data_IF_055088163824
#
_entry.id   IF_055088163824
#
_cell.length_a   1.000
_cell.length_b   1.000
_cell.length_c   1.000
_cell.angle_alpha   90.00
_cell.angle_beta   90.00
_cell.angle_gamma   90.00
#
_symmetry.space_group_name_H-M   'P 1'
#
loop_
_entity.id
_entity.type
_entity.pdbx_description
1 polymer ?
#
# COMPACT_ATOMS: atom_id res chain seq x y z
N UNK A 1 -22.13 -23.75 -12.56
CA UNK A 1 -22.68 -24.49 -11.59
C UNK A 1 -23.83 -25.41 -11.67
N UNK A 2 -24.50 -25.83 -12.45
CA UNK A 2 -24.83 -26.79 -12.78
C UNK A 2 -24.07 -28.06 -12.81
N UNK A 3 -23.30 -27.96 -13.73
CA UNK A 3 -22.49 -29.01 -13.90
C UNK A 3 -21.25 -29.33 -12.42
N UNK A 4 -21.13 -28.35 -11.78
CA UNK A 4 -20.61 -28.49 -10.58
C UNK A 4 -21.83 -29.02 -9.43
N UNK A 5 -22.61 -28.51 -9.66
CA UNK A 5 -23.56 -29.38 -8.97
C UNK A 5 -23.71 -30.92 -8.84
N UNK A 6 -23.94 -31.36 -10.50
CA UNK A 6 -23.82 -32.61 -10.62
C UNK A 6 -22.77 -33.87 -10.27
N UNK A 7 -21.64 -32.96 -10.21
CA UNK A 7 -20.47 -33.68 -9.60
C UNK A 7 -19.73 -33.91 -7.64
N UNK A 8 -20.41 -32.39 -7.30
CA UNK A 8 -19.90 -32.49 -5.89
C UNK A 8 -21.28 -32.07 -5.09
N UNK A 9 -22.56 -32.25 -5.51
CA UNK A 9 -23.76 -32.11 -4.46
C UNK A 9 -24.07 -33.23 -4.26
N UNK A 10 -24.50 -33.27 -2.86
CA UNK A 10 -25.63 -34.55 -2.43
C UNK A 10 -26.65 -34.83 -3.91
N UNK A 11 -26.70 -36.47 -3.78
CA UNK A 11 -27.55 -36.77 -4.21
C UNK A 11 -28.84 -36.48 -3.61
N UNK A 12 -30.37 -36.01 -4.01
CA UNK A 12 -31.41 -36.12 -3.34
C UNK A 12 -31.86 -37.21 -2.93
N UNK A 13 -31.98 -37.67 -1.69
CA UNK A 13 -32.19 -39.53 -0.95
C UNK A 13 -33.60 -39.85 -1.83
N UNK A 14 -34.31 -38.38 -1.56
CA UNK A 14 -35.82 -38.94 -2.13
C UNK A 14 -36.18 -37.54 -3.21
N UNK A 15 -36.42 -38.36 -4.85
CA UNK A 15 -37.58 -37.51 -5.49
C UNK A 15 -37.31 -37.86 -6.82
N UNK A 16 -38.04 -38.01 -7.95
CA UNK A 16 -37.86 -38.88 -9.59
C UNK A 16 -37.22 -37.65 -10.19
N UNK A 17 -36.86 -38.20 -11.27
CA UNK A 17 -36.62 -37.55 -12.37
C UNK A 17 -36.63 -36.25 -12.84
N UNK A 18 -35.58 -35.16 -12.79
CA UNK A 18 -35.43 -33.69 -13.06
C UNK A 18 -36.54 -33.17 -14.58
N UNK A 19 -37.58 -33.03 -13.82
CA UNK A 19 -38.38 -32.30 -15.03
C UNK A 19 -38.25 -30.87 -15.36
N UNK A 20 -37.96 -30.18 -16.72
CA UNK A 20 -37.70 -29.18 -16.73
C UNK A 20 -38.61 -27.98 -16.77
N UNK A 21 -39.90 -28.28 -15.73
CA UNK A 21 -40.41 -27.55 -15.41
C UNK A 21 -40.89 -26.72 -14.38
N UNK A 22 -40.44 -27.13 -13.02
CA UNK A 22 -40.39 -26.91 -11.78
C UNK A 22 -39.61 -25.46 -11.45
N UNK A 23 -39.81 -24.36 -10.89
CA UNK A 23 -39.55 -22.89 -10.10
C UNK A 23 -38.08 -24.04 -9.42
N UNK A 24 -36.94 -23.71 -9.42
CA UNK A 24 -35.44 -23.97 -8.86
C UNK A 24 -35.44 -23.65 -7.38
N UNK A 25 -37.05 -22.71 -6.62
CA UNK A 25 -36.52 -22.33 -5.48
C UNK A 25 -37.92 -23.04 -4.51
N UNK A 26 -37.31 -23.88 -3.23
CA UNK A 26 -37.76 -23.95 -2.24
C UNK A 26 -38.21 -23.14 -1.48
N UNK A 27 -39.03 -22.45 -0.90
CA UNK A 27 -39.28 -21.06 0.12
C UNK A 27 -38.56 -21.99 1.75
N UNK A 28 -38.28 -23.21 1.67
CA UNK A 28 -38.27 -24.28 2.86
C UNK A 28 -36.99 -24.02 2.94
N UNK A 29 -36.13 -23.41 4.36
CA UNK A 29 -34.77 -24.04 4.96
C UNK A 29 -34.22 -25.40 4.32
N UNK A 30 -32.89 -25.89 3.67
CA UNK A 30 -32.30 -27.12 3.57
C UNK A 30 -32.70 -27.87 4.87
N UNK A 31 -32.38 -29.36 4.46
CA UNK A 31 -32.17 -30.04 5.99
C UNK A 31 -31.17 -30.83 5.97
N UNK A 32 -29.90 -30.56 4.90
CA UNK A 32 -29.00 -30.71 4.47
C UNK A 32 -27.74 -30.20 4.05
N UNK A 33 -26.62 -29.94 3.89
CA UNK A 33 -25.76 -29.14 3.18
C UNK A 33 -25.62 -29.38 1.73
N UNK A 34 -25.22 -28.15 0.97
CA UNK A 34 -25.51 -29.25 -0.54
C UNK A 34 -24.43 -29.86 -1.18
N UNK A 35 -23.10 -29.27 -1.09
CA UNK A 35 -21.86 -30.37 -0.86
C UNK A 35 -21.91 -31.79 0.05
N UNK A 36 -20.97 -33.09 -0.01
CA UNK A 36 -20.95 -34.05 0.49
C UNK A 36 -19.80 -33.68 1.79
N UNK A 37 -20.44 -33.78 3.49
CA UNK A 37 -19.53 -33.45 4.16
C UNK A 37 -19.42 -34.90 5.27
N UNK A 38 -18.67 -35.37 5.19
CA UNK A 38 -18.59 -36.82 6.20
C UNK A 38 -18.79 -36.60 7.83
N UNK A 39 -18.73 -35.19 8.46
CA UNK A 39 -18.80 -34.70 9.15
C UNK A 39 -19.98 -33.89 9.28
N UNK A 40 -20.99 -34.71 10.49
CA UNK A 40 -22.27 -34.41 11.30
C UNK A 40 -22.49 -32.36 11.54
N UNK A 41 -21.49 -32.06 12.21
CA UNK A 41 -21.35 -31.04 12.99
C UNK A 41 -21.17 -30.13 11.33
N UNK A 42 -20.57 -30.20 10.45
CA UNK A 42 -20.29 -29.35 9.10
C UNK A 42 -21.47 -29.68 8.76
N UNK A 43 -22.07 -30.27 8.54
CA UNK A 43 -23.73 -30.45 8.24
C UNK A 43 -24.54 -29.59 8.77
N UNK A 44 -24.84 -29.59 9.99
CA UNK A 44 -25.33 -28.44 10.75
C UNK A 44 -25.17 -27.16 10.72
N UNK A 45 -23.84 -26.98 10.90
CA UNK A 45 -23.05 -25.47 10.42
C UNK A 45 -23.76 -25.33 8.66
N UNK A 46 -23.21 -26.24 7.58
CA UNK A 46 -24.28 -25.12 6.66
C UNK A 46 -25.46 -25.24 6.44
N UNK A 47 -26.54 -26.10 6.90
CA UNK A 47 -27.80 -25.69 7.40
C UNK A 47 -27.95 -24.48 8.15
N UNK A 48 -27.63 -24.17 9.28
CA UNK A 48 -27.00 -23.14 10.00
C UNK A 48 -26.91 -21.62 9.15
N UNK A 49 -25.96 -21.93 8.32
CA UNK A 49 -25.75 -20.89 7.52
C UNK A 49 -26.97 -21.03 6.32
N UNK A 50 -26.79 -21.89 5.78
CA UNK A 50 -28.59 -21.15 4.71
C UNK A 50 -29.39 -20.81 5.29
N UNK A 51 -29.75 -21.12 6.50
CA UNK A 51 -31.18 -20.26 7.59
C UNK A 51 -30.24 -18.37 7.82
N UNK A 52 -28.93 -18.70 7.99
CA UNK A 52 -28.79 -17.00 8.37
C UNK A 52 -28.68 -16.41 6.87
N UNK A 53 -28.56 -16.98 5.64
CA UNK A 53 -28.45 -16.42 4.10
C UNK A 53 -29.55 -15.98 4.10
N UNK A 54 -30.72 -16.93 4.38
CA UNK A 54 -32.28 -16.67 3.90
C UNK A 54 -32.67 -15.42 4.93
N UNK A 55 -32.30 -15.55 6.16
CA UNK A 55 -32.57 -14.37 7.04
C UNK A 55 -32.10 -12.74 6.24
N UNK A 56 -31.07 -12.85 5.77
CA UNK A 56 -29.86 -11.86 5.28
C UNK A 56 -31.10 -11.69 4.27
N UNK A 57 -31.74 -12.45 3.32
CA UNK A 57 -32.09 -12.56 2.16
C UNK A 57 -33.98 -11.67 2.52
N UNK A 58 -33.99 -11.81 3.70
CA UNK A 58 -35.70 -11.54 3.98
C UNK A 58 -36.83 -12.58 3.82
N UNK A 59 -36.05 -14.00 3.25
CA UNK A 59 -37.08 -14.71 3.09
C UNK A 59 -37.35 -15.38 4.40
N UNK A 60 -36.78 -15.27 5.26
CA UNK A 60 -37.47 -16.20 7.09
C UNK A 60 -37.31 -14.77 7.85
N UNK A 61 -38.13 -14.84 8.73
CA UNK A 61 -37.97 -13.78 9.70
C UNK A 61 -36.78 -13.54 10.74
N UNK A 62 -36.29 -12.99 11.13
CA UNK A 62 -35.20 -12.55 11.84
C UNK A 62 -35.41 -12.84 13.15
N UNK A 63 -35.01 -13.86 13.86
CA UNK A 63 -34.96 -14.10 15.18
C UNK A 63 -34.79 -13.29 15.84
N UNK A 64 -35.43 -12.98 16.78
CA UNK A 64 -35.10 -11.74 17.76
C UNK A 64 -34.17 -11.46 18.72
N UNK A 65 -33.58 -10.14 18.34
CA UNK A 65 -32.64 -10.00 18.79
C UNK A 65 -30.95 -10.14 18.18
N UNK A 66 -30.94 -10.99 17.17
CA UNK A 66 -29.66 -10.63 15.72
C UNK A 66 -29.88 -9.61 15.07
N UNK A 67 -29.09 -8.81 14.43
CA UNK A 67 -28.93 -7.96 13.76
C UNK A 67 -28.64 -8.21 12.39
N UNK A 68 -28.69 -8.21 10.88
CA UNK A 68 -28.64 -8.75 9.97
C UNK A 68 -26.49 -8.37 9.84
N UNK A 69 -26.48 -7.58 9.95
CA UNK A 69 -24.69 -7.56 9.94
C UNK A 69 -24.09 -8.55 10.88
N UNK A 70 -24.97 -8.92 12.06
CA UNK A 70 -24.07 -9.91 12.60
C UNK A 70 -24.23 -11.56 12.32
N UNK A 71 -25.39 -11.28 10.97
CA UNK A 71 -25.52 -12.83 10.54
C UNK A 71 -24.26 -13.14 9.31
N UNK A 72 -24.82 -11.56 8.75
CA UNK A 72 -23.70 -11.11 7.98
C UNK A 72 -21.94 -11.59 8.09
N UNK A 73 -21.83 -11.57 9.62
CA UNK A 73 -20.37 -11.71 10.23
C UNK A 73 -19.96 -13.03 10.32
N UNK A 74 -21.07 -13.33 10.58
CA UNK A 74 -21.00 -14.83 11.39
C UNK A 74 -20.65 -15.93 10.32
N UNK A 75 -21.47 -15.40 8.63
CA UNK A 75 -21.51 -15.95 7.30
C UNK A 75 -19.75 -15.86 7.44
N UNK A 76 -19.42 -14.56 6.67
CA UNK A 76 -18.27 -14.08 6.93
C UNK A 76 -16.67 -15.26 7.60
N UNK A 77 -17.15 -15.10 8.58
CA UNK A 77 -15.91 -16.03 9.83
C UNK A 77 -16.05 -17.05 9.82
N UNK A 78 -17.18 -17.87 9.38
CA UNK A 78 -17.09 -19.14 9.17
C UNK A 78 -16.12 -19.40 7.62
N UNK A 79 -16.19 -19.00 6.90
CA UNK A 79 -15.73 -18.78 5.22
C UNK A 79 -14.46 -18.69 5.56
N UNK A 80 -13.37 -18.59 6.57
CA UNK A 80 -12.05 -18.05 7.02
C UNK A 80 -12.03 -19.07 7.49
N UNK A 81 -12.44 -19.62 9.08
CA UNK A 81 -12.21 -20.43 9.71
C UNK A 81 -12.74 -22.13 9.41
N UNK A 82 -13.50 -22.13 8.45
CA UNK A 82 -13.47 -23.59 8.25
C UNK A 82 -13.61 -23.50 6.25
N UNK A 83 -12.82 -23.78 5.68
CA UNK A 83 -12.40 -24.15 4.47
C UNK A 83 -13.57 -24.84 3.66
N UNK A 84 -13.72 -25.70 4.54
CA UNK A 84 -15.16 -26.64 3.51
C UNK A 84 -16.27 -26.03 3.65
N UNK A 85 -16.43 -25.06 4.43
CA UNK A 85 -17.84 -24.25 4.52
C UNK A 85 -17.95 -23.22 3.76
N UNK A 86 -16.49 -22.77 3.27
CA UNK A 86 -16.35 -21.97 2.27
C UNK A 86 -17.65 -22.04 1.01
N UNK A 87 -16.41 -23.20 0.72
CA UNK A 87 -17.45 -23.49 -0.94
C UNK A 87 -18.69 -23.81 -0.69
N UNK A 88 -19.33 -24.32 0.13
CA UNK A 88 -20.42 -24.65 0.73
C UNK A 88 -21.39 -22.86 0.72
N UNK A 89 -20.86 -22.25 1.45
CA UNK A 89 -21.73 -20.64 1.79
C UNK A 89 -21.69 -20.41 -0.24
N UNK A 90 -20.35 -20.43 -0.87
CA UNK A 90 -20.79 -20.05 -1.86
C UNK A 90 -21.57 -20.53 -2.99
N UNK A 91 -22.01 -22.28 -2.64
CA UNK A 91 -23.04 -22.60 -3.68
C UNK A 91 -24.41 -22.24 -3.02
N UNK A 92 -24.47 -21.79 -1.87
CA UNK A 92 -25.89 -21.04 -1.19
C UNK A 92 -26.28 -20.39 -1.43
N UNK A 93 -25.38 -19.34 -1.44
CA UNK A 93 -25.32 -17.61 -1.94
C UNK A 93 -26.09 -17.59 -3.84
N UNK A 94 -25.30 -18.78 -4.23
CA UNK A 94 -24.99 -18.95 -5.87
C UNK A 94 -26.47 -19.60 -6.05
N UNK A 95 -26.87 -20.53 -5.82
CA UNK A 95 -28.38 -21.42 -5.27
C UNK A 95 -29.37 -19.88 -5.32
N UNK A 96 -29.54 -19.34 -4.20
CA UNK A 96 -30.23 -18.46 -3.60
C UNK A 96 -30.19 -17.52 -4.43
N UNK A 97 -29.68 -17.05 -5.51
CA UNK A 97 -29.91 -16.03 -6.75
C UNK A 97 -30.19 -16.59 -7.99
N UNK A 98 -29.96 -17.57 -8.12
CA UNK A 98 -30.17 -17.84 -9.60
C UNK A 98 -31.97 -18.42 -9.58
N UNK A 99 -32.55 -17.98 -10.22
CA UNK A 99 -33.97 -17.54 -10.74
C UNK A 99 -34.94 -17.07 -9.84
N UNK A 100 -34.46 -16.53 -8.80
CA UNK A 100 -35.02 -15.68 -7.30
C UNK A 100 -36.38 -15.46 -8.06
N UNK A 101 -37.74 -15.69 -7.34
CA UNK A 101 -38.81 -15.20 -7.73
C UNK A 101 -39.17 -13.63 -7.06
N UNK A 102 -38.25 -12.99 -5.89
CA UNK A 102 -38.38 -12.11 -5.44
C UNK A 102 -37.37 -11.31 -5.82
N UNK A 103 -37.35 -10.13 -6.71
CA UNK A 103 -36.25 -9.17 -7.18
C UNK A 103 -35.15 -8.46 -6.16
N UNK A 104 -36.20 -7.77 -5.24
CA UNK A 104 -35.57 -7.08 -3.99
C UNK A 104 -34.86 -7.87 -2.83
N UNK A 105 -35.21 -9.21 -2.59
CA UNK A 105 -34.70 -10.62 -2.05
C UNK A 105 -33.46 -11.28 -2.95
N UNK A 106 -33.17 -11.46 -4.10
CA UNK A 106 -32.43 -11.40 -4.99
C UNK A 106 -30.87 -10.68 -5.08
N UNK A 107 -31.71 -9.35 -4.96
CA UNK A 107 -30.50 -8.15 -4.44
C UNK A 107 -29.92 -8.44 -3.25
N UNK A 108 -30.44 -8.60 -2.32
CA UNK A 108 -29.70 -8.54 -1.00
C UNK A 108 -28.74 -10.03 -0.64
N UNK A 109 -29.09 -11.50 -1.96
CA UNK A 109 -28.22 -12.00 -1.73
C UNK A 109 -27.12 -11.98 -2.96
N UNK A 110 -27.39 -10.79 -3.80
CA UNK A 110 -26.47 -10.44 -4.58
C UNK A 110 -25.31 -9.39 -3.94
N UNK A 111 -25.83 -8.11 -3.13
CA UNK A 111 -24.79 -7.83 -1.97
C UNK A 111 -24.32 -8.40 -1.20
N UNK A 112 -24.84 -9.77 -0.30
CA UNK A 112 -24.04 -10.89 0.16
C UNK A 112 -22.80 -11.36 -0.53
N UNK A 113 -23.10 -12.20 -2.14
CA UNK A 113 -22.12 -12.49 -2.62
C UNK A 113 -21.11 -11.93 -3.63
N UNK A 114 -21.26 -10.31 -3.51
CA UNK A 114 -20.42 -9.48 -3.72
C UNK A 114 -19.43 -9.07 -2.28
N UNK A 115 -19.82 -9.36 -1.32
CA UNK A 115 -19.14 -8.99 -0.09
C UNK A 115 -18.08 -10.25 -0.15
N UNK A 116 -18.73 -11.35 -0.18
CA UNK A 116 -18.02 -12.61 -0.09
C UNK A 116 -16.88 -12.66 -0.98
N UNK A 117 -17.40 -12.57 -2.41
CA UNK A 117 -16.29 -12.95 -3.30
C UNK A 117 -14.98 -11.24 -3.14
N UNK A 118 -15.45 -10.22 -2.39
CA UNK A 118 -13.86 -9.57 -1.87
C UNK A 118 -13.59 -9.63 -0.77
N UNK A 119 -14.20 -10.27 -0.19
CA UNK A 119 -13.54 -11.16 1.17
C UNK A 119 -12.50 -12.19 1.15
N UNK A 120 -12.76 -13.23 0.48
CA UNK A 120 -12.38 -14.67 0.26
C UNK A 120 -12.56 -15.08 -0.95
N UNK A 121 -11.19 -15.64 -1.45
CA UNK A 121 -11.79 -16.92 -3.01
C UNK A 121 -12.14 -17.79 -2.78
N UNK A 122 -13.00 -18.16 -3.27
CA UNK A 122 -13.45 -19.60 -3.71
C UNK A 122 -12.75 -20.78 -3.57
N UNK A 123 -12.30 -22.03 -3.44
CA UNK A 123 -11.34 -22.96 -3.82
C UNK A 123 -11.05 -23.05 -5.25
N UNK A 124 -10.06 -23.54 -5.16
CA UNK A 124 -9.13 -24.21 -6.73
C UNK A 124 -10.22 -24.34 -7.46
N UNK A 125 -11.21 -25.62 -6.60
CA UNK A 125 -11.82 -26.50 -7.49
C UNK A 125 -12.88 -25.83 -7.54
N UNK A 126 -13.50 -25.05 -6.80
CA UNK A 126 -14.89 -24.24 -7.25
C UNK A 126 -14.58 -22.62 -8.47
N UNK A 127 -13.40 -22.39 -8.16
CA UNK A 127 -13.44 -21.03 -8.69
C UNK A 127 -13.86 -21.00 -9.92
N UNK A 128 -13.43 -21.92 -11.23
CA UNK A 128 -13.88 -21.58 -12.79
C UNK A 128 -15.38 -21.34 -13.18
N UNK A 129 -16.33 -22.59 -11.67
CA UNK A 129 -17.34 -22.24 -12.32
C UNK A 129 -18.23 -21.00 -11.34
N UNK A 130 -17.41 -20.48 -10.11
CA UNK A 130 -18.04 -19.44 -9.80
C UNK A 130 -17.50 -18.01 -10.73
N UNK A 131 -16.29 -18.34 -11.48
CA UNK A 131 -15.85 -17.49 -12.50
C UNK A 131 -16.79 -16.87 -13.59
N UNK A 132 -17.33 -18.53 -13.84
CA UNK A 132 -18.19 -18.00 -15.44
C UNK A 132 -19.58 -18.03 -14.90
N UNK A 133 -20.01 -18.24 -13.95
CA UNK A 133 -21.26 -18.31 -13.30
C UNK A 133 -21.68 -16.27 -13.12
N UNK A 134 -20.58 -15.68 -12.54
CA UNK A 134 -20.45 -14.63 -12.71
C UNK A 134 -20.14 -13.55 -13.84
N UNK A 135 -19.58 -14.21 -14.78
CA UNK A 135 -19.52 -13.65 -15.96
C UNK A 135 -20.69 -13.84 -16.78
N UNK A 136 -21.43 -14.76 -16.74
CA UNK A 136 -23.02 -14.79 -17.48
C UNK A 136 -23.99 -14.59 -16.78
N UNK A 137 -23.73 -13.80 -15.87
CA UNK A 137 -24.56 -13.23 -15.13
C UNK A 137 -24.31 -11.36 -14.89
N UNK A 138 -23.37 -10.94 -15.33
CA UNK A 138 -22.76 -9.74 -15.14
C UNK A 138 -23.37 -9.16 -16.42
N UNK A 139 -23.92 -9.95 -17.47
CA UNK A 139 -24.25 -9.20 -18.48
C UNK A 139 -25.35 -8.37 -18.30
N UNK A 140 -26.68 -9.18 -17.66
CA UNK A 140 -27.84 -8.62 -17.43
C UNK A 140 -28.01 -7.92 -15.64
N UNK A 141 -27.03 -7.49 -15.08
CA UNK A 141 -27.17 -7.57 -13.60
C UNK A 141 -25.26 -6.53 -13.07
N UNK A 142 -26.31 -5.36 -12.83
CA UNK A 142 -24.68 -4.74 -12.14
C UNK A 142 -24.05 -5.38 -11.06
N UNK A 143 -24.80 -6.03 -9.34
CA UNK A 143 -24.22 -6.64 -8.75
C UNK A 143 -23.17 -7.71 -9.17
N UNK A 144 -23.75 -8.25 -10.11
CA UNK A 144 -23.29 -9.80 -10.79
C UNK A 144 -21.07 -8.82 -10.95
N UNK A 145 -21.79 -8.00 -11.57
CA UNK A 145 -20.48 -7.45 -12.30
C UNK A 145 -19.86 -7.13 -10.92
N UNK A 146 -19.99 -6.24 -10.08
CA UNK A 146 -19.08 -6.00 -8.70
C UNK A 146 -18.63 -7.08 -7.96
N UNK A 147 -19.73 -8.11 -8.07
CA UNK A 147 -18.84 -9.18 -7.75
C UNK A 147 -17.48 -10.18 -8.32
N UNK A 148 -17.76 -10.12 -9.81
CA UNK A 148 -16.81 -10.47 -10.66
C UNK A 148 -15.90 -9.91 -10.42
N UNK A 149 -15.87 -8.38 -10.25
CA UNK A 149 -14.65 -7.14 -10.17
C UNK A 149 -14.36 -7.49 -8.72
N UNK A 150 -14.86 -8.22 -7.89
CA UNK A 150 -14.22 -8.08 -6.38
C UNK A 150 -13.58 -9.63 -6.42
N UNK A 151 -13.92 -10.47 -7.16
CA UNK A 151 -13.52 -11.62 -7.06
C UNK A 151 -12.27 -11.78 -7.84
N UNK A 152 -11.74 -10.67 -8.83
CA UNK A 152 -10.85 -10.78 -9.68
C UNK A 152 -9.46 -10.10 -8.60
N UNK A 153 -10.22 -8.98 -8.18
CA UNK A 153 -9.23 -8.79 -7.17
C UNK A 153 -8.67 -9.31 -6.21
N UNK A 154 -9.46 -10.27 -5.53
CA UNK A 154 -9.09 -10.92 -4.32
C UNK A 154 -8.73 -12.42 -5.05
N UNK A 155 -8.48 -12.73 -6.39
CA UNK A 155 -7.93 -13.53 -7.00
C UNK A 155 -6.02 -12.93 -7.18
N UNK A 156 -6.12 -11.61 -7.74
CA UNK A 156 -4.81 -10.71 -8.26
C UNK A 156 -3.97 -10.36 -6.70
N UNK A 157 -4.48 -10.08 -5.84
CA UNK A 157 -4.39 -9.54 -4.64
C UNK A 157 -3.85 -10.09 -3.28
N UNK A 158 -4.84 -11.28 -3.25
CA UNK A 158 -5.28 -12.73 -2.16
C UNK A 158 -6.94 -11.49 -1.46
N UNK A 159 -7.21 -12.17 -0.46
CA UNK A 159 -8.61 -12.11 0.37
C UNK A 159 -7.83 -10.98 1.48
N UNK A 160 -8.72 -10.26 2.22
CA UNK A 160 -8.71 -9.26 3.08
C UNK A 160 -8.18 -10.15 4.31
N UNK A 161 -7.19 -9.66 4.93
CA UNK A 161 -6.74 -10.04 6.17
C UNK A 161 -7.40 -10.35 7.27
N UNK A 162 -8.14 -8.91 7.22
CA UNK A 162 -9.14 -8.69 8.60
C UNK A 162 -10.86 -8.54 8.56
N UNK A 163 -11.92 -9.33 8.76
CA UNK A 163 -13.12 -8.92 8.65
C UNK A 163 -13.13 -7.85 8.04
N UNK A 164 -13.87 -7.39 7.32
CA UNK A 164 -14.77 -5.83 7.25
C UNK A 164 -15.60 -5.44 8.77
N UNK A 165 -15.13 -3.90 9.40
CA UNK A 165 -16.01 -3.77 10.18
C UNK A 165 -17.66 -3.70 10.02
N UNK A 166 -18.19 -3.73 11.11
CA UNK A 166 -19.47 -3.21 10.92
C UNK A 166 -20.25 -2.15 10.21
N UNK A 167 -19.50 -0.74 10.51
CA UNK A 167 -20.06 0.06 9.71
C UNK A 167 -19.52 0.17 8.69
N UNK A 168 -18.28 -0.36 7.72
CA UNK A 168 -18.14 -0.57 6.28
C UNK A 168 -18.97 -1.39 5.63
N UNK A 169 -19.31 -2.70 6.25
CA UNK A 169 -20.31 -3.42 6.00
C UNK A 169 -21.82 -2.67 5.66
N UNK A 170 -22.08 -1.89 6.55
CA UNK A 170 -23.32 -0.89 6.54
C UNK A 170 -23.17 -0.33 5.80
N UNK A 171 -21.92 0.21 5.50
CA UNK A 171 -21.84 1.26 4.27
C UNK A 171 -21.85 0.61 2.99
N UNK A 172 -21.04 -0.37 2.71
CA UNK A 172 -21.45 -1.30 1.75
C UNK A 172 -22.41 -1.92 0.55
N UNK A 173 -23.30 -2.38 2.20
CA UNK A 173 -24.79 -2.76 1.94
C UNK A 173 -25.61 -1.77 1.56
N UNK A 174 -25.13 -0.14 1.96
CA UNK A 174 -26.34 0.22 0.84
C UNK A 174 -25.98 1.26 -0.23
N UNK A 175 -24.72 0.33 -0.77
CA UNK A 175 -23.90 1.28 -1.93
C UNK A 175 -23.51 2.37 -1.59
N UNK A 176 -23.28 2.79 -0.10
CA UNK A 176 -22.61 4.39 0.07
C UNK A 176 -21.12 4.01 -0.06
N UNK A 177 -20.83 5.22 -0.82
CA UNK A 177 -19.11 5.37 -0.73
C UNK A 177 -18.58 5.56 0.78
N UNK A 178 -17.43 4.96 1.12
CA UNK A 178 -17.33 4.63 2.86
C UNK A 178 -16.38 5.97 3.17
N UNK A 179 -15.39 6.43 2.45
CA UNK A 179 -14.55 7.29 2.62
C UNK A 179 -13.53 8.13 1.65
N UNK A 180 -13.75 9.51 1.87
CA UNK A 180 -13.01 9.78 1.23
C UNK A 180 -11.56 10.23 2.12
N UNK A 181 -10.72 9.93 0.99
CA UNK A 181 -9.18 9.44 1.69
C UNK A 181 -8.39 10.70 0.98
N UNK A 182 -7.52 11.36 1.66
CA UNK A 182 -6.33 12.85 1.62
C UNK A 182 -4.79 11.46 1.52
N UNK A 183 -4.40 11.92 0.76
CA UNK A 183 -2.87 11.44 -0.11
C UNK A 183 -1.82 12.42 0.20
N UNK A 184 -1.36 12.15 1.03
CA UNK A 184 0.07 13.67 1.13
C UNK A 184 1.23 13.32 -0.26
N UNK A 185 1.36 14.45 -0.63
CA UNK A 185 2.50 14.18 -1.55
C UNK A 185 3.81 14.84 -1.23
N UNK A 186 5.10 14.97 -1.76
CA UNK A 186 5.97 15.78 -1.20
C UNK A 186 5.35 17.28 -1.45
N UNK A 187 5.79 18.34 -0.41
CA UNK A 187 5.95 19.86 -1.06
C UNK A 187 3.90 20.06 -0.83
N UNK A 188 3.60 19.39 0.23
CA UNK A 188 2.50 20.06 0.92
C UNK A 188 1.03 19.86 -0.31
N UNK A 189 1.28 18.92 -1.46
CA UNK A 189 0.65 18.81 -2.16
C UNK A 189 -0.40 17.49 -2.00
N UNK A 190 -1.62 17.60 -1.56
CA UNK A 190 -2.43 16.67 -1.28
C UNK A 190 -3.56 15.96 -2.34
N UNK A 191 -3.80 14.53 -2.95
CA UNK A 191 -4.71 13.83 -3.62
C UNK A 191 -5.88 13.45 -2.52
N UNK A 192 -6.78 13.83 -3.63
CA UNK A 192 -8.09 13.29 -2.85
C UNK A 192 -8.62 12.22 -3.81
N UNK A 193 -9.07 11.86 -3.27
CA UNK A 193 -9.44 10.43 -3.39
C UNK A 193 -10.89 9.69 -2.61
N UNK A 194 -11.69 8.55 -3.32
CA UNK A 194 -12.38 7.98 -2.86
C UNK A 194 -11.98 6.38 -2.43
N UNK A 195 -12.05 5.93 -1.10
CA UNK A 195 -12.07 4.18 -0.72
C UNK A 195 -13.05 3.52 -0.78
N UNK A 196 -13.44 2.33 -1.60
CA UNK A 196 -14.25 1.17 -1.15
C UNK A 196 -13.92 0.57 0.02
N UNK A 197 -14.56 -0.30 -0.09
CA UNK A 197 -14.61 -1.75 0.79
C UNK A 197 -13.31 -2.37 0.05
N UNK A 198 -13.36 -2.67 -1.06
CA UNK A 198 -12.31 -3.50 -1.40
C UNK A 198 -11.12 -2.95 -2.29
N UNK A 199 -11.26 -1.62 -2.14
CA UNK A 199 -9.82 -0.72 -2.08
C UNK A 199 -8.26 -0.89 -1.93
N UNK A 200 -7.38 -1.62 -3.00
CA UNK A 200 -6.21 -2.26 -2.67
C UNK A 200 -5.16 -1.05 -2.95
N UNK A 201 -3.88 -0.91 -2.28
CA UNK A 201 -3.24 -0.16 -2.12
C UNK A 201 -2.33 0.00 -3.22
N UNK A 202 -2.21 -1.21 -4.27
CA UNK A 202 -1.74 -1.00 -5.86
C UNK A 202 -1.82 -0.42 -6.41
N UNK A 203 -3.79 -0.84 -6.50
CA UNK A 203 -4.52 -0.25 -7.20
C UNK A 203 -4.64 1.70 -7.39
N UNK A 204 -4.77 1.77 -5.53
CA UNK A 204 -4.47 3.22 -5.62
C UNK A 204 -3.56 3.33 -5.61
N UNK A 205 -2.16 3.54 -5.48
CA UNK A 205 -0.94 3.76 -5.95
C UNK A 205 -1.09 3.70 -7.95
N UNK A 206 -1.18 2.97 -8.37
CA UNK A 206 -1.47 3.33 -9.39
C UNK A 206 -2.41 4.22 -10.42
N UNK A 207 -3.11 4.55 -9.63
CA UNK A 207 -4.45 5.62 -10.32
C UNK A 207 -3.73 7.02 -9.63
N UNK A 208 -3.00 7.00 -8.47
CA UNK A 208 -2.35 7.96 -7.81
C UNK A 208 -1.06 8.59 -9.15
N UNK A 209 -0.30 7.58 -9.90
CA UNK A 209 0.65 7.81 -10.42
C UNK A 209 0.32 8.12 -11.90
N UNK A 210 -0.58 7.38 -12.24
CA UNK A 210 -1.99 8.00 -13.42
C UNK A 210 -1.91 9.78 -13.42
N UNK A 211 -2.36 10.08 -12.66
CA UNK A 211 -2.66 11.23 -12.31
C UNK A 211 -1.19 12.23 -12.36
N UNK A 212 0.06 11.79 -11.64
CA UNK A 212 1.27 12.85 -12.23
C UNK A 212 1.85 11.77 -13.78
N UNK A 213 0.60 11.59 -14.90
CA UNK A 213 0.96 11.07 -16.47
C UNK A 213 2.00 10.03 -16.44
N UNK A 214 2.16 9.39 -15.26
CA UNK A 214 2.63 7.83 -14.86
C UNK A 214 2.29 7.09 -15.59
N UNK A 215 2.63 5.88 -16.69
CA UNK A 215 2.13 5.08 -17.12
C UNK A 215 2.55 3.97 -17.33
N UNK A 216 4.32 3.53 -16.97
CA UNK A 216 4.99 2.67 -16.79
C UNK A 216 4.96 2.07 -15.54
N UNK A 217 4.48 0.57 -15.71
CA UNK A 217 4.59 -0.12 -14.68
C UNK A 217 6.15 -0.41 -13.98
N UNK A 218 7.16 -0.15 -14.37
CA UNK A 218 8.21 -0.11 -13.68
C UNK A 218 8.56 1.22 -13.16
N UNK A 219 8.29 2.17 -13.60
CA UNK A 219 8.02 3.42 -12.42
C UNK A 219 7.35 3.57 -11.66
N UNK A 220 5.91 2.88 -11.92
CA UNK A 220 5.07 3.02 -10.38
C UNK A 220 5.57 2.23 -9.27
N UNK A 221 6.32 0.79 -9.38
CA UNK A 221 6.66 0.12 -8.60
C UNK A 221 7.91 1.37 -7.78
N UNK A 222 8.31 2.12 -8.36
CA UNK A 222 9.60 2.91 -7.59
C UNK A 222 8.64 3.78 -6.46
N UNK A 223 6.77 3.98 -6.40
CA UNK A 223 6.98 4.30 -5.55
C UNK A 223 6.17 3.64 -4.22
N UNK A 224 6.19 4.02 -3.20
CA UNK A 224 5.55 3.44 -2.10
C UNK A 224 4.44 4.98 -1.11
N UNK A 225 3.72 3.90 -0.44
CA UNK A 225 1.95 4.53 0.08
C UNK A 225 2.71 4.21 1.55
N UNK A 226 2.44 5.48 2.44
CA UNK A 226 3.41 4.82 3.65
C UNK A 226 1.93 5.37 4.43
N UNK A 227 2.36 4.38 5.84
CA UNK A 227 1.10 4.98 7.09
C UNK A 227 1.76 5.69 7.84
N UNK A 228 1.65 6.69 8.27
CA UNK A 228 1.87 8.07 9.43
C UNK A 228 1.05 8.13 10.26
N UNK A 229 1.35 8.26 10.97
CA UNK A 229 0.88 8.17 12.50
C UNK A 229 1.08 9.51 13.32
N UNK A 230 -0.40 10.09 13.41
CA UNK A 230 -0.19 11.46 14.84
C UNK A 230 0.81 12.57 14.36
N UNK A 231 1.90 12.41 15.18
CA UNK A 231 2.68 13.93 15.13
C UNK A 231 3.97 13.46 13.91
N UNK A 232 3.86 12.52 12.97
CA UNK A 232 4.79 12.53 12.17
C UNK A 232 5.36 11.17 11.95
N UNK A 233 5.35 10.01 12.85
CA UNK A 233 5.76 9.32 12.91
C UNK A 233 5.98 8.13 11.92
N UNK A 234 7.01 7.94 11.33
CA UNK A 234 6.51 7.03 10.17
C UNK A 234 6.32 5.75 10.71
N UNK A 235 4.98 5.13 10.17
CA UNK A 235 4.62 3.78 11.02
C UNK A 235 5.44 2.35 9.54
N UNK A 236 5.27 2.36 8.56
CA UNK A 236 5.35 1.86 7.38
C UNK A 236 5.22 1.92 6.05
N UNK A 237 6.16 1.28 4.87
CA UNK A 237 5.22 1.35 3.94
C UNK A 237 3.91 -0.08 3.89
N UNK A 238 2.44 0.29 2.61
CA UNK A 238 1.77 -0.40 2.41
C UNK A 238 2.14 -1.58 1.39
N UNK A 239 2.00 -2.61 1.70
CA UNK A 239 2.44 -3.93 0.71
C UNK A 239 1.06 -3.80 -0.77
N UNK A 240 1.58 -3.97 -1.77
CA UNK A 240 0.71 -3.64 -3.06
C UNK A 240 -0.71 -4.25 -2.77
N UNK A 241 -0.72 -5.64 -1.67
CA UNK A 241 -1.53 -6.39 -1.75
C UNK A 241 -2.95 -6.19 -0.48
N UNK A 242 -2.20 -4.72 0.31
CA UNK A 242 -2.85 -4.57 1.56
C UNK A 242 -4.37 -3.71 0.93
N UNK A 243 -5.53 -3.91 1.61
CA UNK A 243 -6.55 -3.31 1.92
C UNK A 243 -6.92 -2.24 2.75
N UNK A 244 -7.02 -1.17 2.04
CA UNK A 244 -6.72 -0.04 2.75
C UNK A 244 -7.81 -0.03 3.64
N UNK A 245 -8.90 0.20 3.83
CA UNK A 245 -10.07 -0.14 5.12
C UNK A 245 -9.79 -1.18 6.13
N UNK A 246 -8.53 -2.07 5.78
CA UNK A 246 -8.23 -3.27 6.92
C UNK A 246 -6.91 -2.08 7.66
N UNK A 247 -6.23 -1.59 7.09
CA UNK A 247 -5.28 -0.65 7.40
C UNK A 247 -5.34 0.53 8.04
N UNK A 248 -6.27 1.27 7.48
CA UNK A 248 -6.45 2.82 7.78
C UNK A 248 -7.36 2.86 9.09
N UNK A 249 -6.45 3.51 10.56
CA UNK A 249 -7.11 3.69 11.57
C UNK A 249 -7.40 5.55 11.61
N UNK A 250 -8.25 5.98 12.84
CA UNK A 250 -8.39 7.37 12.76
C UNK A 250 -7.65 8.39 12.90
N UNK A 251 -6.23 8.17 13.43
CA UNK A 251 -5.12 8.70 13.94
C UNK A 251 -3.91 8.49 12.78
N UNK A 252 -4.63 7.68 11.63
CA UNK A 252 -3.08 7.32 10.17
C UNK A 252 -3.67 8.02 9.28
N UNK A 253 -2.64 9.18 8.70
CA UNK A 253 -2.33 9.48 7.46
C UNK A 253 -1.71 9.14 6.46
N UNK A 254 -1.95 8.98 5.26
CA UNK A 254 -1.46 8.21 4.35
C UNK A 254 -0.70 9.04 3.13
N UNK A 255 0.97 8.77 2.74
CA UNK A 255 1.76 9.67 2.54
C UNK A 255 2.71 8.69 1.37
N UNK A 256 2.34 9.72 0.21
CA UNK A 256 3.12 8.83 -0.93
C UNK A 256 4.79 9.67 -1.11
N UNK A 257 5.54 8.33 -1.55
CA UNK A 257 7.06 9.03 -1.71
C UNK A 257 7.42 8.02 -2.72
N UNK A 258 8.40 8.82 -3.50
CA UNK A 258 9.12 7.54 -4.90
C UNK A 258 10.62 7.27 -3.59
N UNK A 259 10.92 5.90 -3.66
CA UNK A 259 11.94 5.20 -2.65
C UNK A 259 13.30 5.17 -3.95
N UNK A 260 12.66 4.70 -5.30
CA UNK A 260 14.21 4.38 -6.45
C UNK A 260 14.13 5.52 -7.25
N UNK A 261 14.80 5.83 -8.33
CA UNK A 261 15.34 6.80 -9.42
C UNK A 261 15.54 5.88 -10.33
N UNK A 262 14.84 4.47 -10.78
CA UNK A 262 15.76 4.13 -11.71
C UNK A 262 15.58 4.42 -13.27
N UNK A 263 13.97 4.69 -13.31
CA UNK A 263 13.40 5.11 -14.56
C UNK A 263 13.81 6.60 -14.96
N UNK A 264 13.52 6.94 -16.20
CA UNK A 264 13.88 8.10 -16.34
C UNK A 264 12.98 9.14 -16.09
N UNK A 265 13.25 10.38 -15.53
CA UNK A 265 12.35 11.23 -15.16
C UNK A 265 11.77 11.99 -16.57
N UNK A 266 10.46 12.29 -16.62
CA UNK A 266 9.55 13.49 -17.53
C UNK A 266 8.95 14.55 -16.57
N UNK A 267 9.10 15.16 -17.89
CA UNK A 267 8.80 16.60 -17.23
C UNK A 267 8.12 17.36 -18.13
N UNK A 268 6.38 16.53 -18.65
CA UNK A 268 5.67 17.10 -19.06
C UNK A 268 4.39 17.07 -18.24
N UNK A 269 4.40 16.67 -16.63
CA UNK A 269 3.18 16.80 -15.80
C UNK A 269 3.78 17.87 -14.73
N UNK A 270 2.99 19.06 -14.14
CA UNK A 270 3.22 20.41 -13.32
C UNK A 270 3.36 19.17 -12.24
N UNK A 271 2.42 18.59 -11.62
CA UNK A 271 2.18 17.37 -10.42
C UNK A 271 3.58 16.84 -10.52
N UNK A 272 3.81 15.96 -11.08
CA UNK A 272 4.62 15.51 -11.30
C UNK A 272 6.65 15.92 -10.93
N UNK A 273 6.50 17.44 -11.82
CA UNK A 273 7.56 18.04 -11.63
C UNK A 273 7.57 18.81 -10.02
N UNK A 274 6.67 19.17 -9.68
CA UNK A 274 6.22 19.91 -8.39
C UNK A 274 6.86 18.63 -7.41
N UNK A 275 6.23 17.39 -7.54
CA UNK A 275 6.23 16.38 -6.41
C UNK A 275 7.91 16.18 -6.29
N UNK A 276 8.23 15.46 -7.02
CA UNK A 276 9.89 15.51 -7.56
C UNK A 276 10.70 16.48 -6.93
N UNK A 277 10.32 17.62 -6.86
CA UNK A 277 10.87 19.07 -6.81
C UNK A 277 11.38 19.02 -5.17
N UNK A 278 9.91 18.95 -4.78
CA UNK A 278 9.78 18.80 -3.29
C UNK A 278 10.45 17.96 -2.72
N UNK A 279 10.29 16.57 -3.39
CA UNK A 279 11.23 15.50 -2.63
C UNK A 279 12.50 15.81 -2.44
N UNK A 280 13.35 16.12 -3.71
CA UNK A 280 14.80 16.05 -3.88
C UNK A 280 15.05 17.46 -2.98
N UNK A 281 14.34 18.97 -2.99
CA UNK A 281 14.49 19.53 -2.14
C UNK A 281 14.66 19.02 -0.87
N UNK A 282 13.68 18.93 -0.17
CA UNK A 282 13.79 18.03 0.92
C UNK A 282 15.06 17.56 1.73
N UNK A 283 15.26 16.72 0.98
CA UNK A 283 16.07 15.68 1.18
C UNK A 283 17.54 16.16 1.02
N UNK A 284 17.95 17.38 0.17
CA UNK A 284 18.76 18.07 -0.21
C UNK A 284 18.85 18.79 0.75
N UNK A 285 18.27 19.41 1.90
CA UNK A 285 18.06 20.43 2.72
C UNK A 285 18.49 19.65 4.50
N UNK A 286 17.81 18.56 3.84
CA UNK A 286 18.21 17.78 5.23
C UNK A 286 19.34 17.00 5.32
N UNK A 287 20.27 17.29 3.98
CA UNK A 287 21.63 16.82 4.18
C UNK A 287 21.67 15.65 3.79
N UNK A 288 20.50 15.07 3.59
CA UNK A 288 20.64 13.98 2.71
C UNK A 288 21.32 13.55 1.10
N UNK A 289 21.27 14.61 0.35
CA UNK A 289 22.26 14.70 -0.39
C UNK A 289 23.80 15.38 -0.07
N UNK A 290 24.60 14.47 -0.30
CA UNK A 290 25.98 14.80 0.29
C UNK A 290 26.51 15.95 -0.63
N UNK A 291 26.93 17.24 -0.39
CA UNK A 291 27.84 18.68 -0.95
C UNK A 291 28.77 18.81 -0.20
N UNK A 292 29.90 19.34 -0.37
CA UNK A 292 31.34 19.96 0.37
C UNK A 292 30.70 21.46 0.46
N UNK A 293 30.92 21.45 1.39
CA UNK A 293 31.07 23.20 2.12
C UNK A 293 32.21 23.81 1.57
N UNK A 294 32.98 23.25 0.56
CA UNK A 294 33.59 24.34 -0.11
C UNK A 294 33.51 24.23 -1.68
N UNK A 295 32.15 23.75 -2.22
CA UNK A 295 31.72 23.30 -3.40
C UNK A 295 30.25 24.57 -3.88
N UNK A 296 31.48 26.22 -3.42
CA UNK A 296 30.30 27.13 -3.41
C UNK A 296 29.30 27.30 -4.18
N UNK A 297 30.00 27.19 -5.73
CA UNK A 297 29.41 27.26 -7.40
C UNK A 297 28.22 25.88 -7.65
N UNK A 298 28.24 25.21 -6.60
CA UNK A 298 26.97 24.32 -6.53
C UNK A 298 26.09 24.48 -5.90
N UNK A 299 26.16 24.90 -4.76
CA UNK A 299 25.46 25.68 -3.35
C UNK A 299 24.90 26.43 -3.67
N UNK A 300 25.62 27.75 -4.47
CA UNK A 300 25.13 28.37 -4.95
C UNK A 300 24.11 28.74 -6.21
N UNK A 301 24.35 27.73 -7.38
CA UNK A 301 23.43 27.26 -8.24
C UNK A 301 22.08 26.45 -7.57
N UNK A 302 22.01 25.37 -6.67
CA UNK A 302 21.06 25.08 -6.09
C UNK A 302 20.24 26.10 -5.46
N UNK A 303 20.98 26.90 -4.42
CA UNK A 303 20.09 28.17 -3.78
C UNK A 303 19.60 29.18 -4.65
N UNK A 304 19.86 29.37 -6.33
CA UNK A 304 19.33 30.24 -7.26
C UNK A 304 18.19 29.49 -7.98
N UNK A 305 18.12 28.39 -8.08
CA UNK A 305 17.14 27.01 -8.87
C UNK A 305 16.21 27.01 -7.41
N UNK A 306 16.08 26.78 -6.44
CA UNK A 306 15.01 26.88 -5.39
C UNK A 306 14.77 28.51 -5.36
N UNK A 307 15.13 29.21 -5.17
CA UNK A 307 14.63 30.86 -5.07
C UNK A 307 14.02 31.00 -6.23
N UNK A 308 14.32 30.96 -7.46
CA UNK A 308 13.77 30.84 -9.60
C UNK A 308 12.25 30.11 -8.96
N UNK A 309 12.01 28.69 -8.10
CA UNK A 309 10.90 27.73 -8.12
C UNK A 309 10.04 28.38 -7.97
N UNK A 310 10.18 29.64 -7.01
CA UNK A 310 9.30 30.32 -6.35
C UNK A 310 8.47 31.68 -6.52
N UNK A 311 8.73 31.56 -7.99
CA UNK A 311 8.36 32.98 -9.09
C UNK A 311 8.51 34.14 -8.20
N UNK A 312 9.68 34.11 -7.22
CA UNK A 312 9.68 35.68 -6.77
C UNK A 312 10.61 36.55 -7.47
N UNK A 313 10.24 38.09 -7.65
CA UNK A 313 10.97 38.82 -8.80
C UNK A 313 12.39 39.41 -7.70
N UNK A 314 11.87 39.37 -6.84
CA UNK A 314 13.03 40.03 -5.74
C UNK A 314 13.95 39.51 -5.12
N UNK A 315 15.24 39.82 -4.91
CA UNK A 315 16.63 39.40 -4.55
C UNK A 315 16.18 38.44 -3.16
N UNK A 316 17.03 37.34 -2.97
CA UNK A 316 16.67 36.42 -1.77
C UNK A 316 17.11 37.71 -0.82
N UNK A 317 16.62 37.13 0.46
CA UNK A 317 16.99 37.77 1.59
C UNK A 317 18.15 36.88 2.30
N UNK A 318 18.70 36.92 3.41
CA UNK A 318 19.69 36.51 3.79
C UNK A 318 18.82 35.42 5.12
N UNK A 319 17.93 35.46 4.98
CA UNK A 319 17.15 34.16 5.68
C UNK A 319 16.62 33.42 4.42
N UNK A 320 16.48 34.18 3.36
CA UNK A 320 16.08 33.04 2.56
C UNK A 320 17.66 32.54 2.15
N UNK A 321 18.61 33.25 2.05
CA UNK A 321 19.71 32.14 1.36
C UNK A 321 19.87 30.79 2.48
N UNK A 322 20.02 31.09 3.69
CA UNK A 322 20.43 30.49 4.87
C UNK A 322 19.19 28.75 4.50
N UNK A 323 17.99 29.50 4.47
CA UNK A 323 16.48 28.78 4.05
C UNK A 323 17.34 27.47 3.08
N UNK A 324 17.91 27.58 1.88
CA UNK A 324 18.36 27.25 1.08
C UNK A 324 19.62 26.66 0.79
N UNK A 325 20.13 26.45 2.17
CA UNK A 325 20.83 25.09 1.83
C UNK A 325 21.38 24.33 2.85
N UNK A 326 21.40 23.43 3.02
CA UNK A 326 21.40 22.13 3.80
C UNK A 326 21.72 22.17 5.64
N UNK A 327 21.30 22.55 6.29
CA UNK A 327 21.17 22.67 7.70
C UNK A 327 22.52 22.48 8.52
N UNK A 328 23.21 21.14 8.30
CA UNK A 328 24.39 21.02 8.32
C UNK A 328 25.87 21.95 8.23
N UNK A 329 25.55 22.34 6.55
CA UNK A 329 26.58 23.28 5.97
C UNK A 329 26.65 24.91 6.92
N UNK A 330 25.00 25.25 7.01
CA UNK A 330 25.02 26.85 7.32
C UNK A 330 26.14 27.39 8.07
N UNK A 331 26.58 26.88 8.96
CA UNK A 331 28.44 27.22 9.85
C UNK A 331 29.18 27.05 9.18
N UNK A 332 29.64 26.18 7.82
CA UNK A 332 30.49 25.76 7.33
C UNK A 332 30.81 26.31 6.19
N UNK A 333 30.04 27.35 5.53
CA UNK A 333 30.20 28.02 4.48
C UNK A 333 30.20 29.47 4.36
N UNK A 334 31.08 29.91 3.59
CA UNK A 334 31.43 31.22 3.33
C UNK A 334 29.88 31.93 2.29
N UNK A 335 29.18 32.51 3.49
CA UNK A 335 27.77 33.19 3.00
C UNK A 335 28.10 34.19 2.02
N UNK A 336 29.16 35.14 2.23
CA UNK A 336 29.53 36.08 1.37
C UNK A 336 30.17 36.00 -0.13
N UNK A 337 30.78 34.82 -0.46
CA UNK A 337 31.33 34.49 -1.39
C UNK A 337 29.96 33.79 -2.19
N UNK A 338 29.14 32.83 -1.45
CA UNK A 338 28.12 31.81 -1.91
C UNK A 338 26.70 33.01 -2.42
N UNK A 339 26.22 34.82 -1.79
CA UNK A 339 25.70 35.38 -1.96
C UNK A 339 26.09 35.98 -3.43
N UNK A 340 27.20 36.25 -3.51
CA UNK A 340 28.23 37.06 -4.95
C UNK A 340 27.63 35.70 -6.13
N UNK A 341 28.22 34.72 -5.47
CA UNK A 341 27.74 33.57 -7.05
C UNK A 341 26.59 32.85 -7.09
N UNK A 342 25.22 33.28 -5.99
CA UNK A 342 23.71 33.11 -6.82
C UNK A 342 23.23 34.29 -7.30
N UNK A 343 23.53 35.58 -6.79
CA UNK A 343 23.70 36.91 -7.73
C UNK A 343 23.76 36.94 -9.24
N UNK A 344 25.45 35.70 -9.17
CA UNK A 344 26.06 35.46 -10.81
C UNK A 344 25.05 34.65 -11.32
N UNK A 345 24.41 33.63 -11.13
CA UNK A 345 23.27 32.26 -11.40
C UNK A 345 22.19 33.51 -11.95
N UNK A 346 21.38 33.99 -10.58
CA UNK A 346 20.25 34.60 -11.14
C UNK A 346 20.34 34.96 -12.21
N UNK A 347 21.52 36.42 -12.54
CA UNK A 347 21.70 36.71 -13.84
C UNK A 347 21.76 35.63 -15.01
N UNK A 348 22.78 34.77 -15.15
CA UNK A 348 22.62 34.02 -16.21
C UNK A 348 21.28 33.27 -16.44
N UNK A 349 20.51 32.56 -14.83
CA UNK A 349 18.96 32.04 -15.15
C UNK A 349 18.06 33.18 -15.77
N UNK A 350 18.37 34.46 -16.09
CA UNK A 350 16.95 35.17 -16.69
C UNK A 350 16.12 34.93 -17.50
N UNK A 351 14.82 35.19 -16.72
CA UNK A 351 13.96 34.65 -17.91
C UNK A 351 13.40 32.79 -17.13
N UNK A 352 13.90 32.27 -16.77
CA UNK A 352 13.88 30.78 -16.24
C UNK A 352 12.28 31.04 -15.85
N UNK A 353 11.64 29.81 -16.12
CA UNK A 353 9.70 29.83 -15.40
C UNK A 353 10.43 29.40 -13.98
N UNK A 354 9.34 29.38 -13.48
CA UNK A 354 8.99 28.25 -11.63
C UNK A 354 9.66 26.88 -12.25
N UNK A 355 8.40 26.35 -13.28
CA UNK A 355 9.36 24.78 -13.52
C UNK A 355 10.29 24.41 -14.09
N UNK A 356 10.57 25.93 -15.34
CA UNK A 356 12.36 25.03 -15.48
C UNK A 356 12.93 25.00 -14.63
N UNK A 357 13.23 26.18 -13.49
CA UNK A 357 13.79 26.21 -12.61
C UNK A 357 13.87 24.62 -11.49
N UNK A 358 12.73 23.92 -11.44
CA UNK A 358 12.08 23.00 -10.53
C UNK A 358 12.94 21.48 -11.45
N UNK A 359 12.78 21.74 -13.09
CA UNK A 359 13.38 20.73 -13.21
C UNK A 359 14.97 20.85 -13.41
N UNK A 360 15.22 21.97 -13.32
CA UNK A 360 17.23 22.57 -13.48
C UNK A 360 17.90 21.83 -12.48
N UNK A 361 16.67 22.02 -11.04
CA UNK A 361 17.31 21.70 -9.64
C UNK A 361 17.25 20.28 -9.16
N UNK A 362 16.23 19.61 -9.93
CA UNK A 362 16.16 18.44 -10.02
C UNK A 362 17.70 17.52 -11.12
N UNK A 363 17.89 17.99 -11.40
CA UNK A 363 19.47 17.21 -12.66
C UNK A 363 20.10 18.05 -11.80
N UNK A 364 20.39 19.15 -11.54
CA UNK A 364 21.61 19.79 -10.74
C UNK A 364 22.15 18.50 -9.46
N UNK A 365 21.09 18.51 -8.99
CA UNK A 365 20.70 17.58 -7.42
C UNK A 365 20.86 15.94 -8.30
N UNK A 366 20.76 15.84 -9.01
CA UNK A 366 20.93 14.28 -9.71
C UNK A 366 22.29 13.76 -9.31
N UNK A 367 22.91 14.43 -9.79
CA UNK A 367 24.73 14.34 -10.16
C UNK A 367 25.23 14.42 -8.33
N UNK A 368 24.81 14.27 -7.31
CA UNK A 368 24.96 14.41 -5.72
C UNK A 368 25.02 13.05 -5.36
N UNK A 369 25.61 12.85 -4.62
CA UNK A 369 26.18 11.45 -3.62
C UNK A 369 25.00 11.38 -2.97
N UNK A 370 24.17 9.53 -3.25
CA UNK A 370 23.33 9.39 -2.59
C UNK A 370 22.19 10.04 -3.23
N UNK A 371 21.91 10.92 -4.53
CA UNK A 371 20.83 10.82 -5.24
C UNK A 371 19.98 9.44 -5.78
N UNK A 372 18.74 9.30 -5.45
CA UNK A 372 18.53 7.89 -5.67
C UNK A 372 18.12 6.76 -4.24
N UNK A 373 18.79 7.63 -2.96
CA UNK A 373 18.57 6.62 -1.76
C UNK A 373 17.63 7.44 -0.98
N UNK A 374 16.90 6.66 0.11
CA UNK A 374 16.53 6.69 1.06
C UNK A 374 17.83 6.94 2.26
N UNK A 375 17.89 7.94 2.88
CA UNK A 375 18.55 7.84 3.77
C UNK A 375 18.33 7.82 5.18
N UNK A 376 18.87 7.45 6.03
CA UNK A 376 18.83 7.30 7.26
C UNK A 376 20.27 7.90 8.10
N UNK A 377 20.27 8.52 9.26
CA UNK A 377 21.43 8.78 10.09
C UNK A 377 21.61 7.53 10.88
N UNK A 378 22.81 7.15 10.80
CA UNK A 378 23.47 5.77 11.89
C UNK A 378 23.74 6.65 12.73
N UNK A 379 24.02 6.63 14.47
CA UNK A 379 24.71 7.31 15.16
C UNK A 379 26.20 6.98 15.84
N UNK A 380 25.35 4.92 15.78
CA UNK A 380 27.00 4.12 15.72
C UNK A 380 26.41 2.80 14.90
N UNK A 381 27.63 2.54 14.54
CA UNK A 381 27.60 0.86 13.58
C UNK A 381 28.81 0.61 14.48
N UNK A 382 28.50 -1.02 14.29
CA UNK A 382 29.18 -2.23 14.69
C UNK A 382 30.77 -2.49 14.21
N UNK A 383 30.53 -2.07 13.41
CA UNK A 383 32.18 -2.13 12.84
C UNK A 383 32.62 -1.56 12.99
N UNK A 384 34.13 -2.01 13.27
CA UNK A 384 35.16 -1.38 13.77
C UNK A 384 35.92 -1.16 12.45
N UNK A 385 36.38 0.80 12.69
CA UNK A 385 36.78 1.59 11.46
C UNK A 385 35.92 2.42 10.52
N UNK A 386 34.68 2.31 11.02
CA UNK A 386 33.68 2.55 10.50
C UNK A 386 32.99 4.02 10.92
N UNK A 387 32.78 5.52 10.09
CA UNK A 387 33.01 6.77 10.89
C UNK A 387 31.16 6.70 11.76
N UNK A 388 31.26 7.25 12.67
CA UNK A 388 29.94 7.49 13.63
C UNK A 388 29.90 9.08 13.99
N UNK A 389 28.82 9.71 13.53
CA UNK A 389 27.90 9.26 12.92
C UNK A 389 28.15 8.97 11.59
N UNK A 390 27.26 8.36 10.73
CA UNK A 390 27.06 8.02 9.96
C UNK A 390 25.96 8.24 8.55
N UNK A 391 25.67 7.77 7.36
CA UNK A 391 24.83 8.04 6.54
C UNK A 391 24.43 7.12 5.74
N UNK A 392 23.46 5.80 5.85
CA UNK A 392 22.97 4.74 5.45
C UNK A 392 22.14 4.92 4.37
N UNK A 393 22.38 4.98 3.18
CA UNK A 393 21.59 4.89 1.70
C UNK A 393 21.00 3.44 1.60
N UNK A 394 19.78 3.60 1.58
CA UNK A 394 18.83 2.34 1.38
C UNK A 394 18.01 2.76 -0.27
N UNK A 395 18.24 1.80 -1.13
CA UNK A 395 17.57 1.61 -2.30
C UNK A 395 17.48 0.10 -2.66
N UNK A 396 16.11 -0.34 -3.49
CA UNK A 396 15.95 -1.46 -3.77
C UNK A 396 17.26 -2.64 -4.32
N UNK A 397 18.60 -2.62 -4.68
CA UNK A 397 19.70 -2.64 -4.38
C UNK A 397 20.86 -2.96 -3.63
N UNK A 398 20.91 -1.99 -3.24
CA UNK A 398 21.92 -1.81 -1.77
C UNK A 398 21.33 -1.20 -0.65
N UNK A 399 22.18 -1.16 0.48
CA UNK A 399 22.07 -0.76 1.74
C UNK A 399 23.85 -0.27 1.97
N UNK A 400 23.86 1.16 1.81
CA UNK A 400 25.11 1.26 1.71
C UNK A 400 25.63 2.28 2.78
N UNK A 401 26.57 2.42 2.92
CA UNK A 401 27.25 3.35 4.39
C UNK A 401 28.26 4.61 4.08
N UNK A 402 28.20 5.85 4.41
CA UNK A 402 29.02 6.91 3.83
C UNK A 402 29.27 7.37 4.60
N UNK A 403 30.85 8.15 4.78
CA UNK A 403 31.15 9.29 5.96
C UNK A 403 30.66 10.73 5.54
N UNK A 404 30.64 11.07 6.12
CA UNK A 404 29.51 12.74 5.88
C UNK A 404 30.85 13.81 5.96
N UNK A 405 31.74 13.35 6.82
CA UNK A 405 32.60 13.97 7.41
C UNK A 405 33.77 14.49 6.16
N UNK A 406 34.29 13.58 5.25
CA UNK A 406 34.84 13.16 4.02
C UNK A 406 34.41 14.11 2.99
N UNK A 407 35.37 14.84 2.58
CA UNK A 407 34.59 15.72 1.29
C UNK A 407 33.99 15.43 0.28
N UNK A 408 33.45 14.34 -0.02
CA UNK A 408 33.21 13.71 -1.53
C UNK A 408 32.14 12.71 -0.68
N UNK A 409 32.39 11.98 0.79
CA UNK A 409 31.21 11.27 0.51
C UNK A 409 31.92 9.64 0.46
N UNK A 410 32.84 9.11 1.34
CA UNK A 410 33.65 8.06 1.08
C UNK A 410 32.91 6.96 1.00
N UNK A 411 32.37 5.89 -0.21
CA UNK A 411 31.60 4.64 0.50
C UNK A 411 32.49 3.94 1.26
N UNK A 412 31.88 3.77 2.79
CA UNK A 412 32.36 2.92 3.75
C UNK A 412 32.39 1.27 3.39
N UNK A 413 30.98 0.93 3.42
CA UNK A 413 30.41 -0.39 3.13
C UNK A 413 29.21 -0.28 2.10
N UNK A 414 29.05 -1.71 1.35
CA UNK A 414 28.05 -1.77 0.63
C UNK A 414 27.61 -3.46 0.88
N UNK A 415 25.83 -3.21 1.31
CA UNK A 415 25.33 -4.71 1.65
C UNK A 415 24.14 -4.60 0.57
N UNK A 416 24.56 -5.86 -0.89
CA UNK A 416 23.41 -5.73 -1.59
C UNK A 416 22.27 -6.58 -0.89
N UNK A 417 20.85 -6.11 -1.00
CA UNK A 417 19.91 -6.48 0.16
C UNK A 417 19.52 -8.11 -0.37
N UNK A 418 19.74 -8.29 -1.51
CA UNK A 418 19.89 -9.90 -1.88
C UNK A 418 20.27 -10.77 -1.12
N UNK A 419 21.25 -10.11 -0.67
CA UNK A 419 22.30 -11.03 0.27
C UNK A 419 21.97 -11.24 1.71
N UNK A 420 20.97 -10.29 2.07
CA UNK A 420 20.36 -9.73 3.15
C UNK A 420 19.34 -11.71 3.62
N UNK A 421 19.87 -11.98 5.28
CA UNK A 421 19.20 -13.28 5.47
C UNK A 421 18.21 -12.52 7.06
N UNK A 422 18.45 -11.80 7.79
CA UNK A 422 17.79 -11.61 9.03
C UNK A 422 17.52 -10.50 9.24
N UNK A 423 16.94 -9.71 9.72
CA UNK A 423 16.61 -8.69 10.40
C UNK A 423 16.50 -8.87 11.83
N UNK A 424 17.49 -8.19 12.74
CA UNK A 424 16.71 -7.91 14.14
C UNK A 424 16.45 -6.44 14.23
N UNK A 425 15.43 -6.11 15.20
CA UNK A 425 15.08 -4.83 16.31
C UNK A 425 15.62 -4.98 17.82
N UNK A 426 16.82 -4.31 17.72
CA UNK A 426 17.60 -4.18 19.08
C UNK A 426 17.12 -3.44 19.73
N UNK A 427 16.54 -3.24 21.40
CA UNK A 427 15.77 -2.58 21.96
C UNK A 427 17.51 -1.81 22.54
N UNK A 428 17.26 -0.13 22.45
CA UNK A 428 18.00 1.27 23.08
C UNK A 428 19.18 0.28 24.67
N UNK A 429 20.36 0.56 23.80
CA UNK A 429 20.99 0.26 25.09
C UNK A 429 21.31 1.01 26.26
N UNK A 430 20.65 2.40 26.34
CA UNK A 430 20.87 3.39 27.32
C UNK A 430 18.88 3.59 27.57
N UNK A 431 18.24 3.69 28.52
CA UNK A 431 16.65 4.15 28.73
C UNK A 431 16.32 5.45 27.65
N UNK A 432 17.06 6.51 27.41
CA UNK A 432 16.78 7.60 26.41
C UNK A 432 17.78 7.39 25.34
N UNK A 433 18.16 5.93 24.86
CA UNK A 433 18.85 6.07 23.82
C UNK A 433 18.37 5.11 22.40
N UNK A 434 18.57 5.54 21.35
CA UNK A 434 17.79 5.24 20.03
C UNK A 434 17.79 3.51 20.16
N UNK A 435 16.86 3.00 19.31
CA UNK A 435 16.93 1.80 19.19
C UNK A 435 17.90 1.61 18.19
N UNK A 436 18.69 -0.26 17.77
CA UNK A 436 18.96 -0.85 17.11
C UNK A 436 18.66 -1.75 15.98
N UNK A 437 18.96 -1.95 14.68
CA UNK A 437 18.71 -2.62 13.64
C UNK A 437 19.98 -3.49 13.63
N UNK A 438 20.24 -4.71 13.33
CA UNK A 438 20.85 -5.98 13.60
C UNK A 438 20.27 -7.00 11.89
N UNK A 439 21.69 -6.80 10.87
CA UNK A 439 21.79 -7.36 9.96
C UNK A 439 22.04 -8.07 10.26
N UNK A 440 21.90 -9.61 9.33
CA UNK A 440 22.90 -10.69 8.83
C UNK A 440 22.60 -10.80 7.29
N UNK A 441 23.91 -11.13 6.86
CA UNK A 441 23.99 -10.65 5.10
C UNK A 441 25.05 -11.71 4.73
N UNK A 442 25.16 -11.86 3.64
CA UNK A 442 26.40 -12.69 2.94
C UNK A 442 26.01 -14.17 3.22
N UNK A 443 26.58 -15.36 2.50
CA UNK A 443 26.41 -16.37 2.37
C UNK A 443 26.21 -17.50 3.79
N UNK A 444 25.45 -18.71 4.03
CA UNK A 444 25.12 -19.35 4.60
C UNK A 444 26.10 -20.09 5.58
N UNK A 445 27.20 -20.20 4.67
CA UNK A 445 28.29 -20.72 4.94
C UNK A 445 29.53 -20.09 5.58
N UNK A 446 29.00 -18.58 5.63
CA UNK A 446 29.96 -17.29 6.04
C UNK A 446 29.30 -16.13 6.66
N UNK A 447 28.52 -16.09 7.18
CA UNK A 447 27.40 -14.91 7.80
C UNK A 447 27.98 -13.83 8.33
N UNK A 448 27.84 -12.77 7.55
CA UNK A 448 28.31 -11.67 8.80
C UNK A 448 27.40 -10.49 9.26
N UNK A 449 27.78 -9.92 10.43
CA UNK A 449 26.51 -9.62 11.25
C UNK A 449 27.08 -8.28 11.01
N UNK A 450 25.84 -6.79 11.16
CA UNK A 450 26.20 -5.54 11.04
C UNK A 450 25.25 -4.80 12.28
N UNK A 451 25.28 -3.92 12.83
CA UNK A 451 24.39 -3.43 13.73
C UNK A 451 23.99 -1.51 13.54
N UNK A 452 23.14 -0.98 13.51
CA UNK A 452 23.29 0.22 13.43
C UNK A 452 22.06 0.89 14.61
N UNK A 453 22.78 2.00 15.25
CA UNK A 453 22.14 2.76 15.87
C UNK A 453 21.30 4.09 15.37
N UNK A 454 19.93 3.88 15.33
CA UNK A 454 19.38 5.31 14.49
C UNK A 454 17.31 5.31 15.03
N UNK A 455 17.67 6.11 15.49
CA UNK A 455 16.14 6.76 15.69
C UNK A 455 15.30 6.27 14.69
N UNK A 456 15.36 5.51 13.62
CA UNK A 456 14.48 5.56 12.63
C UNK A 456 14.92 3.68 12.46
N UNK A 457 15.22 3.13 13.30
CA UNK A 457 15.72 1.49 13.43
C UNK A 457 14.06 0.48 12.64
N UNK A 458 12.93 1.06 13.21
CA UNK A 458 11.87 0.15 12.42
C UNK A 458 11.97 0.77 11.29
N UNK A 459 11.69 2.07 10.98
CA UNK A 459 11.36 2.32 9.54
C UNK A 459 11.84 1.65 8.97
N UNK A 460 13.61 2.29 8.98
CA UNK A 460 14.58 1.46 8.33
C UNK A 460 13.91 -0.34 7.81
N UNK A 461 13.84 -0.92 8.73
CA UNK A 461 13.53 -2.35 8.72
C UNK A 461 11.54 -2.64 7.64
N UNK A 462 11.16 -1.84 8.39
CA UNK A 462 10.04 -2.16 7.50
C UNK A 462 10.37 -1.69 5.21
N UNK A 463 10.89 -0.52 5.55
CA UNK A 463 11.33 0.05 4.26
C UNK A 463 11.77 -1.14 3.42
N UNK A 464 13.38 -1.76 4.04
CA UNK A 464 13.94 -3.17 4.08
C UNK A 464 13.26 -3.95 3.29
N UNK A 465 11.90 -4.78 4.26
CA UNK A 465 11.16 -5.80 4.33
C UNK A 465 10.67 -5.41 3.05
N UNK A 466 10.23 -4.18 2.72
CA UNK A 466 9.10 -3.89 1.39
C UNK A 466 9.57 -3.64 0.12
N UNK A 467 11.12 -2.98 0.27
CA UNK A 467 11.79 -3.59 -0.93
C UNK A 467 12.21 -4.78 -1.50
N UNK A 468 12.21 -5.81 -0.41
CA UNK A 468 12.97 -7.24 -0.61
C UNK A 468 11.46 -7.88 -0.76
N UNK A 469 10.08 -7.16 -1.35
CA UNK A 469 8.68 -8.32 -1.22
C UNK A 469 8.26 -9.16 -0.08
N UNK A 470 9.25 -8.84 0.80
CA UNK A 470 8.74 -9.85 2.31
C UNK A 470 7.59 -9.91 2.52
N UNK A 471 6.72 -10.33 3.10
CA UNK A 471 5.50 -10.54 3.76
C UNK A 471 5.56 -9.20 5.07
N UNK A 472 4.14 -8.79 4.93
CA UNK A 472 3.81 -7.27 5.97
C UNK A 472 3.87 -8.06 7.28
N UNK A 473 4.47 -7.56 7.97
CA UNK A 473 3.91 -7.27 9.07
C UNK A 473 3.35 -7.87 9.93
N UNK A 474 2.43 -9.05 10.77
CA UNK A 474 1.97 -9.60 11.41
C UNK A 474 0.93 -8.70 12.24
N UNK A 475 0.07 -8.88 11.98
CA UNK A 475 -0.93 -7.64 12.57
C UNK A 475 -1.38 -7.31 14.27
#
# INVERSE_FOLDING_TARGET
MQEFALLYFRRPQTLPRWSASQPLWPQVPIQESLLSFSDEDMNQQAVKSFQALMQVMGDQPKRWGKDELDLIYGLLKLCREKDNLRDEIYCQAIKQVTGHPRPKHCARGWSFLSLLTGYVPPSATLMPYVTKFLQDSSLSQELARSSQEHLQRTVKYGGRRRLPSLSEMRAFLKGHVIHQLLIHLPGGVDYKTTIRTFTVAAELLEELCRQMGIGDPQEVQEFALFLIKGDGELVRPLWPQEYLNSVLDKDVSLHSRRLDWETQLHFDNPTYIGTHFSQVQRDYLQGQLLVSAQADAQLARLAALQHLSKGLEEPPSEQDLLAYLPKQLQWQVNLTAIKSLIGQELKQLQGCSSQDAQISFIEAARVLPLFGYTVYTALRVSRPGLPSPSLLGLNRQHLILMDPSSQVGLLCCSIALKDLQRMHLLSPMEAEGSPGLELNYGPAASPETIWFELPQAQELKHTIAFLLDSEPPSP
#
